data_IF_393279538650
#
_entry.id   IF_393279538650
#
_cell.length_a   1.000
_cell.length_b   1.000
_cell.length_c   1.000
_cell.angle_alpha   90.00
_cell.angle_beta   90.00
_cell.angle_gamma   90.00
#
_symmetry.space_group_name_H-M   'P 1'
#
loop_
_entity.id
_entity.type
_entity.pdbx_description
1 polymer ?
#
# COMPACT_ATOMS: atom_id res chain seq x y z
N UNK A 1 22.36 2.67 -15.49
CA UNK A 1 21.40 1.51 -16.18
C UNK A 1 21.77 1.16 -16.78
N UNK A 2 22.47 1.66 -18.39
CA UNK A 2 23.44 1.19 -19.02
C UNK A 2 24.42 -0.28 -19.14
N UNK A 3 25.27 0.17 -17.71
CA UNK A 3 25.95 -0.88 -17.49
C UNK A 3 25.25 -1.77 -16.72
N UNK A 4 23.64 -1.88 -15.93
CA UNK A 4 23.23 -2.88 -15.35
C UNK A 4 22.06 -3.68 -16.33
N UNK A 5 21.43 -3.14 -17.25
CA UNK A 5 21.05 -3.41 -18.92
C UNK A 5 21.89 -4.45 -19.14
N UNK A 6 23.23 -4.14 -19.40
CA UNK A 6 24.38 -4.89 -20.05
C UNK A 6 24.74 -5.88 -19.20
N UNK A 7 25.00 -5.67 -17.85
CA UNK A 7 25.16 -7.25 -16.71
C UNK A 7 23.92 -7.93 -16.57
N UNK A 8 22.35 -7.43 -16.58
CA UNK A 8 21.01 -8.08 -16.91
C UNK A 8 21.27 -8.87 -18.08
N UNK A 9 21.63 -8.40 -19.37
CA UNK A 9 22.29 -9.02 -20.62
C UNK A 9 22.94 -10.36 -20.29
N UNK A 10 23.99 -9.75 -20.13
CA UNK A 10 25.48 -10.59 -19.67
C UNK A 10 24.80 -11.73 -19.00
N UNK A 11 24.09 -11.82 -17.76
CA UNK A 11 23.38 -12.78 -17.18
C UNK A 11 22.22 -13.36 -17.45
N UNK A 12 21.17 -13.20 -18.43
CA UNK A 12 20.15 -14.00 -18.92
C UNK A 12 20.45 -14.18 -20.46
N UNK A 13 21.57 -13.86 -21.49
CA UNK A 13 21.67 -14.06 -22.99
C UNK A 13 23.06 -13.98 -23.42
N UNK A 14 23.77 -15.50 -23.22
CA UNK A 14 25.06 -15.64 -23.78
C UNK A 14 25.59 -15.51 -24.68
N UNK A 15 24.95 -14.49 -25.61
CA UNK A 15 24.75 -14.41 -27.17
C UNK A 15 24.58 -12.75 -27.68
N UNK A 16 24.60 -11.80 -26.84
CA UNK A 16 24.50 -10.63 -27.33
C UNK A 16 25.43 -9.74 -27.04
N UNK A 17 26.02 -9.39 -28.66
CA UNK A 17 27.15 -8.46 -28.80
C UNK A 17 26.59 -6.88 -28.15
N UNK A 18 27.77 -7.12 -27.50
CA UNK A 18 27.60 -5.62 -26.19
C UNK A 18 28.47 -4.57 -26.90
N UNK A 19 29.12 -4.33 -27.99
CA UNK A 19 29.23 -3.37 -28.86
C UNK A 19 28.01 -2.87 -29.60
N UNK A 20 26.93 -3.75 -29.97
CA UNK A 20 25.95 -3.79 -30.90
C UNK A 20 24.98 -3.06 -29.73
N UNK A 21 24.43 -3.04 -28.31
CA UNK A 21 24.33 -2.66 -27.35
C UNK A 21 24.35 -1.61 -27.37
N UNK A 22 25.93 -1.24 -27.26
CA UNK A 22 26.32 0.06 -26.88
C UNK A 22 25.94 1.11 -28.08
N UNK A 23 26.27 0.24 -29.17
CA UNK A 23 25.72 1.44 -30.64
C UNK A 23 24.42 1.66 -30.41
N UNK A 24 23.29 0.69 -30.08
CA UNK A 24 21.86 1.13 -29.72
C UNK A 24 21.48 2.28 -29.10
N UNK A 25 22.30 2.01 -27.96
CA UNK A 25 21.98 3.07 -26.69
C UNK A 25 22.44 4.11 -27.43
N UNK A 26 23.79 4.26 -27.64
CA UNK A 26 24.17 5.69 -28.37
C UNK A 26 23.21 6.39 -29.49
N UNK A 27 22.77 5.51 -30.29
CA UNK A 27 21.50 6.04 -31.49
C UNK A 27 20.56 6.65 -30.76
N UNK A 28 19.72 5.87 -29.51
CA UNK A 28 18.52 5.63 -28.68
C UNK A 28 17.49 4.94 -29.36
N UNK A 29 17.56 3.56 -29.19
CA UNK A 29 16.82 3.01 -30.32
C UNK A 29 15.96 2.29 -29.01
N UNK A 30 16.64 2.66 -27.63
CA UNK A 30 15.50 1.79 -26.38
C UNK A 30 14.56 3.06 -26.08
N UNK A 31 13.37 2.17 -25.72
CA UNK A 31 12.49 2.61 -24.65
C UNK A 31 12.51 2.21 -23.74
N UNK A 32 12.24 2.53 -22.60
CA UNK A 32 13.35 2.09 -20.88
C UNK A 32 12.18 2.48 -20.04
N UNK A 33 11.03 1.26 -19.62
CA UNK A 33 10.40 1.37 -18.46
C UNK A 33 10.53 1.08 -16.91
N UNK A 34 10.15 1.76 -16.30
CA UNK A 34 10.59 2.27 -14.97
C UNK A 34 9.49 2.08 -14.12
N UNK A 35 9.12 0.57 -13.31
CA UNK A 35 7.87 1.28 -12.63
C UNK A 35 7.58 1.18 -11.44
N UNK A 36 6.92 1.76 -10.82
CA UNK A 36 6.89 1.98 -9.45
C UNK A 36 8.52 2.97 -8.93
N UNK A 37 8.80 3.85 -9.61
CA UNK A 37 9.74 4.47 -8.77
C UNK A 37 9.90 4.80 -7.30
N UNK A 38 8.69 4.59 -6.79
CA UNK A 38 8.38 5.09 -5.13
C UNK A 38 9.25 4.30 -4.82
N UNK A 39 9.35 3.02 -5.15
CA UNK A 39 9.72 2.19 -4.15
C UNK A 39 11.49 1.91 -4.53
N UNK A 40 11.81 2.72 -4.62
CA UNK A 40 13.50 2.81 -4.49
C UNK A 40 13.60 3.37 -3.36
N UNK A 41 14.54 3.13 -2.77
CA UNK A 41 15.51 3.58 -1.79
C UNK A 41 15.92 5.24 -2.24
N UNK A 42 16.38 6.01 -1.41
CA UNK A 42 17.17 7.50 -1.80
C UNK A 42 18.44 7.13 -2.50
N UNK A 43 19.06 6.00 -1.72
CA UNK A 43 20.27 6.27 -2.84
C UNK A 43 20.36 5.44 -4.15
N UNK A 44 19.50 3.83 -4.48
CA UNK A 44 19.24 3.96 -5.66
C UNK A 44 18.52 5.11 -6.71
N UNK A 45 17.45 6.21 -5.99
CA UNK A 45 16.69 6.60 -7.13
C UNK A 45 17.73 8.23 -7.55
N UNK A 46 19.04 8.50 -6.59
CA UNK A 46 20.08 9.08 -6.57
C UNK A 46 20.91 8.90 -7.75
N UNK A 47 21.31 7.32 -7.58
CA UNK A 47 22.02 6.73 -8.64
C UNK A 47 21.40 6.76 -9.77
N UNK A 48 20.48 6.13 -9.89
CA UNK A 48 19.28 6.40 -11.27
C UNK A 48 19.60 8.01 -11.93
N UNK A 49 18.91 8.64 -11.12
CA UNK A 49 19.16 9.95 -11.54
C UNK A 49 20.33 10.73 -12.12
N UNK A 50 21.35 10.45 -11.72
CA UNK A 50 23.05 10.77 -11.97
C UNK A 50 22.96 9.81 -13.34
N UNK A 51 23.10 8.56 -13.39
CA UNK A 51 23.80 7.53 -14.21
C UNK A 51 23.06 7.37 -15.64
N UNK A 52 21.60 7.87 -15.49
CA UNK A 52 20.48 7.35 -16.31
C UNK A 52 19.95 8.96 -17.15
N UNK A 53 19.08 9.50 -16.29
CA UNK A 53 18.44 10.87 -16.53
C UNK A 53 19.61 11.69 -16.88
N UNK A 54 20.12 12.40 -15.89
CA UNK A 54 21.33 13.57 -16.12
C UNK A 54 22.65 12.72 -16.97
N UNK A 55 22.91 12.24 -17.54
CA UNK A 55 23.44 11.36 -18.14
C UNK A 55 23.52 11.67 -19.71
N UNK A 56 24.54 12.82 -20.31
CA UNK A 56 24.29 12.77 -21.71
C UNK A 56 24.64 11.92 -22.66
N UNK A 57 25.39 10.74 -22.38
CA UNK A 57 25.64 9.81 -23.37
C UNK A 57 25.09 9.08 -23.88
N UNK A 58 23.55 8.91 -22.99
CA UNK A 58 22.68 8.11 -23.55
C UNK A 58 21.19 8.51 -23.69
N UNK A 59 21.42 10.47 -23.68
CA UNK A 59 20.27 11.18 -23.56
C UNK A 59 18.94 10.90 -24.68
N UNK A 60 19.25 10.08 -25.93
CA UNK A 60 19.10 9.88 -26.83
C UNK A 60 17.45 8.82 -26.81
N UNK A 61 17.60 7.95 -25.63
CA UNK A 61 16.71 7.23 -25.07
C UNK A 61 15.44 7.78 -25.11
N UNK A 62 14.17 6.51 -25.21
CA UNK A 62 12.92 7.63 -24.14
C UNK A 62 13.43 6.61 -23.00
N UNK A 63 13.02 6.95 -21.89
CA UNK A 63 12.58 6.88 -20.50
C UNK A 63 11.05 7.49 -19.80
N UNK A 64 10.23 6.03 -19.91
CA UNK A 64 8.66 5.91 -19.06
C UNK A 64 8.98 5.49 -17.96
N UNK A 65 8.49 5.98 -17.19
CA UNK A 65 8.70 6.44 -15.37
C UNK A 65 7.46 6.39 -15.01
N UNK A 66 6.95 5.08 -14.36
CA UNK A 66 5.67 5.17 -12.99
C UNK A 66 5.77 5.36 -11.95
N UNK A 67 4.73 6.30 -10.94
CA UNK A 67 5.31 6.06 -9.49
C UNK A 67 4.12 6.83 -8.96
N UNK A 68 3.89 6.40 -7.40
CA UNK A 68 2.51 6.83 -6.81
C UNK A 68 3.07 8.87 -6.72
N UNK A 69 1.73 9.43 -6.92
CA UNK A 69 2.00 10.87 -6.71
C UNK A 69 2.34 11.38 -5.07
N UNK A 70 3.64 11.51 -5.03
CA UNK A 70 4.49 12.19 -3.58
C UNK A 70 5.54 12.67 -4.03
N UNK A 71 5.70 13.73 -3.12
CA UNK A 71 5.97 15.29 -3.20
C UNK A 71 7.87 14.81 -3.61
N UNK A 72 8.35 13.71 -3.39
CA UNK A 72 9.69 13.05 -3.88
C UNK A 72 9.73 13.20 -5.41
N UNK A 73 8.69 12.74 -6.17
CA UNK A 73 9.03 12.71 -7.65
C UNK A 73 8.66 14.45 -7.62
N UNK A 74 8.36 14.94 -7.40
CA UNK A 74 8.64 16.69 -8.08
C UNK A 74 9.69 16.67 -7.85
N UNK A 75 10.03 16.94 -6.57
CA UNK A 75 11.33 16.87 -6.81
C UNK A 75 12.44 16.90 -7.50
N UNK A 76 12.76 15.59 -7.94
CA UNK A 76 13.06 14.24 -8.78
C UNK A 76 13.26 15.01 -10.20
N UNK A 77 11.85 15.31 -10.23
CA UNK A 77 11.64 15.91 -11.61
C UNK A 77 11.97 17.68 -11.88
N UNK A 78 11.53 17.82 -11.16
CA UNK A 78 12.37 20.02 -10.91
C UNK A 78 13.58 20.07 -11.12
N UNK A 79 14.52 19.16 -10.38
CA UNK A 79 16.02 18.93 -10.51
C UNK A 79 16.59 18.72 -12.51
N UNK A 80 15.53 17.86 -13.18
CA UNK A 80 15.73 17.67 -14.18
C UNK A 80 15.46 18.86 -14.99
N UNK A 81 16.50 19.78 -15.44
CA UNK A 81 16.38 20.62 -16.23
C UNK A 81 16.20 20.57 -18.09
N UNK A 82 15.23 19.40 -17.82
CA UNK A 82 14.87 19.06 -19.46
C UNK A 82 13.52 18.78 -19.62
N UNK A 83 13.05 18.74 -21.13
CA UNK A 83 11.66 18.63 -21.86
C UNK A 83 10.89 17.49 -20.98
N UNK A 84 10.67 16.86 -19.73
CA UNK A 84 9.90 15.83 -19.37
C UNK A 84 8.41 16.29 -19.83
N UNK A 85 7.30 15.15 -19.96
CA UNK A 85 5.99 14.85 -20.02
C UNK A 85 5.64 14.51 -19.11
N UNK A 86 5.00 15.25 -17.86
CA UNK A 86 3.95 14.39 -17.03
C UNK A 86 2.56 14.11 -17.46
N UNK A 87 2.17 12.90 -17.24
CA UNK A 87 0.66 12.16 -17.49
C UNK A 87 0.27 11.74 -15.82
N UNK A 88 -1.20 12.04 -15.57
CA UNK A 88 -1.71 11.57 -14.61
C UNK A 88 -2.52 10.54 -14.78
N UNK A 89 -2.33 9.21 -14.74
CA UNK A 89 -3.74 8.42 -14.54
C UNK A 89 -4.90 8.83 -13.89
N UNK A 90 -5.87 9.07 -14.40
CA UNK A 90 -7.07 8.97 -13.20
C UNK A 90 -8.02 7.99 -13.53
N UNK A 91 -8.60 8.13 -12.21
CA UNK A 91 -9.85 7.28 -12.18
C UNK A 91 -10.66 6.77 -12.95
N UNK A 92 -11.36 5.77 -12.84
CA UNK A 92 -11.81 4.93 -14.03
C UNK A 92 -13.35 6.06 -13.84
N UNK A 93 -13.87 5.95 -14.80
CA UNK A 93 -15.11 6.76 -15.32
C UNK A 93 -16.37 5.66 -15.12
N UNK A 94 -17.55 6.13 -14.46
CA UNK A 94 -18.39 5.51 -14.81
C UNK A 94 -18.84 4.51 -15.81
N UNK A 95 -18.54 5.11 -16.99
CA UNK A 95 -18.78 3.72 -18.10
C UNK A 95 -17.97 2.58 -18.15
N UNK A 96 -16.28 3.15 -17.86
CA UNK A 96 -15.66 1.89 -17.64
C UNK A 96 -15.96 1.50 -16.39
N UNK A 97 -15.96 1.38 -14.98
CA UNK A 97 -16.66 0.77 -14.26
C UNK A 97 -17.81 -0.16 -14.62
N UNK A 98 -18.76 0.03 -15.33
CA UNK A 98 -20.09 -0.34 -15.89
C UNK A 98 -19.67 -1.57 -16.81
N UNK A 99 -19.27 -1.50 -17.36
CA UNK A 99 -18.02 -2.21 -18.62
C UNK A 99 -17.68 -3.24 -18.12
N UNK A 100 -16.67 -3.03 -17.29
CA UNK A 100 -16.06 -3.78 -16.39
C UNK A 100 -17.13 -5.08 -15.76
N UNK A 101 -17.69 -4.47 -14.79
CA UNK A 101 -19.01 -5.04 -14.38
C UNK A 101 -19.69 -6.12 -14.86
N UNK A 102 -20.17 -5.45 -16.36
CA UNK A 102 -20.99 -6.84 -17.14
C UNK A 102 -20.11 -7.42 -17.94
N UNK A 103 -18.47 -7.50 -18.22
CA UNK A 103 -17.79 -7.97 -18.55
C UNK A 103 -17.75 -9.23 -17.53
N UNK A 104 -17.42 -9.47 -16.50
CA UNK A 104 -16.79 -10.18 -15.43
C UNK A 104 -17.97 -10.75 -14.42
N UNK A 105 -18.84 -10.24 -14.56
CA UNK A 105 -20.16 -10.80 -13.57
C UNK A 105 -21.70 -10.46 -14.35
N UNK A 106 -21.78 -10.55 -15.65
CA UNK A 106 -22.93 -10.43 -16.15
C UNK A 106 -24.19 -10.33 -15.34
N UNK A 107 -24.33 -11.51 -14.76
CA UNK A 107 -25.68 -12.14 -14.50
C UNK A 107 -25.93 -11.51 -13.26
N UNK A 108 -25.30 -10.33 -12.17
CA UNK A 108 -25.11 -9.62 -11.45
C UNK A 108 -25.01 -7.62 -11.72
N UNK A 109 -25.15 -7.87 -13.17
CA UNK A 109 -24.47 -6.38 -13.08
C UNK A 109 -25.63 -5.28 -13.01
N UNK A 110 -26.75 -5.93 -13.38
CA UNK A 110 -27.79 -4.71 -12.77
C UNK A 110 -27.84 -4.38 -11.47
N UNK A 111 -27.86 -5.17 -10.66
CA UNK A 111 -28.18 -5.23 -9.39
C UNK A 111 -26.80 -3.97 -8.87
N UNK A 112 -25.80 -4.58 -9.20
CA UNK A 112 -24.35 -3.70 -8.88
C UNK A 112 -24.77 -1.95 -9.96
N UNK A 113 -25.04 -2.23 -10.49
CA UNK A 113 -25.69 -1.10 -11.03
C UNK A 113 -26.72 0.13 -10.46
N UNK A 114 -27.26 -0.47 -10.54
CA UNK A 114 -28.73 -0.11 -8.94
C UNK A 114 -27.85 0.59 -7.79
N UNK A 115 -27.78 -0.11 -7.25
CA UNK A 115 -26.68 -0.15 -5.88
C UNK A 115 -25.52 1.40 -5.96
N UNK A 116 -24.64 1.43 -7.22
CA UNK A 116 -23.52 2.24 -7.26
C UNK A 116 -24.66 3.68 -8.25
N UNK A 117 -25.39 3.38 -8.41
CA UNK A 117 -26.38 5.07 -9.02
C UNK A 117 -26.89 5.24 -7.83
N UNK A 118 -27.15 4.50 -6.65
CA UNK A 118 -28.15 5.23 -4.98
C UNK A 118 -26.73 5.73 -4.35
N UNK A 119 -25.54 4.74 -4.75
CA UNK A 119 -24.58 5.53 -3.58
C UNK A 119 -23.38 6.10 -4.89
N UNK A 120 -22.99 7.54 -4.52
CA UNK A 120 -21.94 7.93 -4.75
C UNK A 120 -20.63 7.26 -4.42
N UNK A 121 -20.33 7.32 -3.07
CA UNK A 121 -19.14 6.66 -2.28
C UNK A 121 -18.85 5.78 -2.97
N UNK A 122 -19.08 4.51 -3.11
CA UNK A 122 -18.77 2.86 -3.41
C UNK A 122 -18.59 3.18 -4.96
N UNK A 123 -19.42 4.24 -6.19
CA UNK A 123 -18.60 4.12 -7.39
C UNK A 123 -17.45 5.50 -7.40
N UNK A 124 -17.17 5.80 -6.30
CA UNK A 124 -15.78 6.61 -5.77
C UNK A 124 -14.76 5.53 -5.61
N UNK A 125 -15.24 4.49 -5.12
CA UNK A 125 -14.49 3.45 -4.60
C UNK A 125 -13.85 2.55 -5.50
N UNK A 126 -14.96 2.32 -6.41
CA UNK A 126 -14.72 1.25 -7.38
C UNK A 126 -13.76 2.31 -8.51
N UNK A 127 -13.92 3.61 -8.72
CA UNK A 127 -13.27 3.98 -9.71
C UNK A 127 -11.63 3.73 -9.51
N UNK A 128 -10.81 3.12 -8.71
CA UNK A 128 -9.58 2.87 -8.28
C UNK A 128 -9.76 0.85 -9.09
N UNK A 129 -8.65 0.93 -10.30
CA UNK A 129 -9.02 -0.54 -11.01
C UNK A 129 -8.91 -1.88 -10.09
N UNK A 130 -8.17 -1.35 -9.38
CA UNK A 130 -7.14 -2.34 -8.41
C UNK A 130 -8.96 -2.69 -7.63
N UNK A 131 -9.10 -1.95 -6.97
CA UNK A 131 -10.28 -2.02 -5.69
C UNK A 131 -11.98 -2.76 -6.76
N UNK A 132 -11.84 -1.93 -7.91
CA UNK A 132 -13.16 -2.43 -8.71
C UNK A 132 -12.06 -4.00 -8.62
N UNK A 133 -11.39 -4.37 -9.37
CA UNK A 133 -11.12 -5.97 -9.64
C UNK A 133 -11.18 -7.10 -8.74
N UNK A 134 -10.83 -6.51 -7.30
CA UNK A 134 -11.13 -7.04 -6.05
C UNK A 134 -12.29 -7.40 -5.51
N UNK A 135 -13.33 -5.92 -5.10
CA UNK A 135 -14.83 -6.36 -4.94
C UNK A 135 -15.41 -7.32 -5.79
N UNK A 136 -15.36 -6.89 -7.20
CA UNK A 136 -15.90 -7.83 -8.26
C UNK A 136 -15.17 -9.15 -8.31
N UNK A 137 -14.14 -9.95 -7.67
CA UNK A 137 -13.99 -11.06 -7.68
C UNK A 137 -14.50 -11.74 -6.12
N UNK A 138 -15.11 -10.48 -5.46
CA UNK A 138 -15.85 -11.35 -3.75
C UNK A 138 -16.92 -11.34 -4.25
N UNK A 139 -17.15 -10.47 -4.79
CA UNK A 139 -18.90 -10.50 -5.68
C UNK A 139 -19.27 -11.26 -6.15
N UNK A 140 -18.50 -11.87 -6.96
CA UNK A 140 -18.57 -12.95 -8.44
C UNK A 140 -18.55 -14.21 -7.58
N UNK A 141 -18.05 -14.41 -5.78
CA UNK A 141 -18.33 -15.91 -5.57
C UNK A 141 -19.49 -15.88 -4.38
N UNK A 142 -20.54 -14.33 -4.45
CA UNK A 142 -21.77 -14.28 -3.70
C UNK A 142 -22.60 -14.81 -4.24
N UNK A 143 -23.83 -15.97 -4.03
CA UNK A 143 -24.89 -16.55 -4.62
C UNK A 143 -26.11 -15.67 -4.71
N UNK A 144 -26.03 -15.31 -3.21
CA UNK A 144 -27.65 -14.26 -2.73
C UNK A 144 -27.70 -12.85 -3.13
N UNK A 145 -28.42 -12.36 -3.62
CA UNK A 145 -28.53 -10.95 -4.21
C UNK A 145 -28.42 -9.97 -2.82
N UNK A 146 -28.87 -10.66 -1.53
CA UNK A 146 -28.95 -10.06 -0.05
C UNK A 146 -27.65 -9.89 0.60
N UNK A 147 -26.72 -11.04 0.22
CA UNK A 147 -25.62 -10.99 0.40
C UNK A 147 -24.28 -9.85 -0.37
N UNK A 148 -24.60 -9.57 -1.47
CA UNK A 148 -24.15 -8.48 -2.67
C UNK A 148 -24.83 -7.63 -1.57
N UNK A 149 -25.65 -7.19 -1.77
CA UNK A 149 -26.04 -5.79 -0.98
C UNK A 149 -25.49 -5.51 0.60
N UNK A 150 -25.38 -6.75 1.49
CA UNK A 150 -24.76 -6.60 2.75
C UNK A 150 -23.11 -6.67 2.32
N UNK A 151 -22.67 -6.78 1.70
CA UNK A 151 -21.31 -6.78 1.46
C UNK A 151 -20.72 -5.20 0.57
N UNK A 152 -21.75 -5.14 -0.24
CA UNK A 152 -21.51 -3.15 -1.05
C UNK A 152 -21.69 -2.31 0.31
N UNK A 153 -22.70 -2.44 1.21
CA UNK A 153 -23.05 -1.43 1.54
C UNK A 153 -21.85 -1.54 3.27
N UNK A 154 -21.40 -3.22 3.60
CA UNK A 154 -20.49 -2.67 4.21
C UNK A 154 -18.64 -2.18 3.87
N UNK A 155 -19.20 -2.59 2.36
CA UNK A 155 -17.85 -1.67 1.39
C UNK A 155 -17.86 -0.04 1.34
N UNK A 156 -19.39 0.71 1.17
CA UNK A 156 -19.45 1.51 1.09
C UNK A 156 -19.35 2.08 2.30
N UNK A 157 -19.96 1.94 3.67
CA UNK A 157 -19.51 1.94 4.35
C UNK A 157 -17.99 2.08 5.14
N UNK A 158 -17.30 1.47 4.81
CA UNK A 158 -15.97 1.05 5.20
C UNK A 158 -15.32 0.38 4.54
N UNK A 159 -14.51 1.44 3.60
CA UNK A 159 -13.91 1.20 2.25
C UNK A 159 -13.01 0.05 2.51
N UNK A 160 -12.25 -0.50 3.74
CA UNK A 160 -10.87 -1.13 3.96
C UNK A 160 -11.86 -2.92 3.81
N UNK A 161 -13.09 -2.76 4.08
CA UNK A 161 -14.03 -3.79 4.33
C UNK A 161 -13.60 -5.24 3.44
N UNK A 162 -13.35 -4.52 2.08
CA UNK A 162 -13.15 -6.10 1.12
C UNK A 162 -11.81 -6.18 1.28
N UNK A 163 -10.65 -5.82 2.10
CA UNK A 163 -9.44 -6.81 2.30
C UNK A 163 -9.45 -7.38 2.76
N UNK A 164 -10.26 -7.33 4.05
CA UNK A 164 -11.13 -8.37 5.35
C UNK A 164 -11.49 -9.67 4.71
N UNK A 165 -12.62 -9.11 4.06
CA UNK A 165 -13.31 -10.31 3.24
C UNK A 165 -12.47 -11.22 2.16
N UNK A 166 -11.75 -10.62 1.36
CA UNK A 166 -11.18 -10.97 0.74
C UNK A 166 -9.86 -11.56 1.26
N UNK A 167 -8.88 -11.75 2.33
CA UNK A 167 -8.39 -12.34 3.40
C UNK A 167 -9.08 -13.77 3.70
N UNK A 168 -10.43 -13.60 4.39
CA UNK A 168 -10.84 -14.36 4.61
C UNK A 168 -11.79 -15.34 3.50
N UNK A 169 -11.87 -14.93 2.57
CA UNK A 169 -12.24 -16.20 1.29
C UNK A 169 -10.74 -16.56 0.46
N UNK A 170 -9.74 -15.64 0.63
CA UNK A 170 -8.37 -16.64 0.42
C UNK A 170 -8.58 -17.91 1.28
N UNK A 171 -8.50 -17.61 2.63
CA UNK A 171 -8.44 -19.06 3.48
C UNK A 171 -9.37 -20.20 3.63
N UNK A 172 -10.59 -19.53 3.03
CA UNK A 172 -11.60 -20.74 2.36
C UNK A 172 -11.46 -21.15 1.40
N UNK A 173 -10.88 -20.29 -0.18
CA UNK A 173 -10.75 -21.12 -1.51
C UNK A 173 -9.50 -22.12 -1.60
N UNK A 174 -8.28 -21.43 -0.41
CA UNK A 174 -7.46 -22.53 -0.27
C UNK A 174 -7.35 -24.00 1.18
N UNK A 175 -8.63 -24.28 1.74
CA UNK A 175 -8.72 -24.99 2.81
C UNK A 175 -7.96 -26.13 2.50
N UNK A 176 -8.16 -26.39 1.55
CA UNK A 176 -7.41 -28.19 1.13
C UNK A 176 -6.01 -27.70 1.21
N UNK A 177 -5.57 -26.95 0.48
CA UNK A 177 -4.00 -26.51 0.25
C UNK A 177 -3.51 -26.71 2.05
N UNK A 178 -4.51 -26.04 2.62
CA UNK A 178 -3.49 -25.43 4.45
C UNK A 178 -3.85 -26.89 4.85
N UNK A 179 -4.83 -27.94 4.08
CA UNK A 179 -5.09 -29.12 5.15
C UNK A 179 -4.01 -30.14 4.69
N UNK A 180 -3.35 -29.84 3.18
CA UNK A 180 -2.34 -30.94 3.03
C UNK A 180 -1.31 -30.61 3.33
N UNK A 181 -0.59 -29.04 3.51
CA UNK A 181 0.34 -29.05 4.65
C UNK A 181 -0.14 -29.18 6.13
N UNK A 182 -0.50 -29.42 6.25
CA UNK A 182 -1.45 -29.37 8.07
C UNK A 182 -1.45 -27.95 8.41
N UNK A 183 -1.31 -27.01 7.99
CA UNK A 183 -1.67 -25.43 8.65
C UNK A 183 -2.81 -25.48 8.92
N UNK A 184 -3.03 -24.86 10.68
CA UNK A 184 -4.38 -23.95 10.83
C UNK A 184 -4.42 -22.49 9.93
N UNK A 185 -5.41 -22.26 10.13
CA UNK A 185 -5.97 -20.88 9.61
C UNK A 185 -5.10 -19.93 10.22
N UNK A 186 -5.32 -20.18 12.04
CA UNK A 186 -4.72 -19.42 12.67
C UNK A 186 -3.36 -18.92 12.65
N UNK A 187 -2.67 -19.75 12.48
CA UNK A 187 -1.30 -19.96 12.52
C UNK A 187 -0.68 -19.29 10.80
N UNK A 188 -1.62 -19.49 9.46
CA UNK A 188 -1.06 -18.84 8.34
C UNK A 188 -1.97 -17.54 8.88
N UNK A 189 -2.67 -16.93 9.51
CA UNK A 189 -3.05 -15.93 9.40
C UNK A 189 -1.97 -15.01 10.12
N UNK A 190 -1.70 -15.17 11.58
CA UNK A 190 0.02 -14.71 12.21
C UNK A 190 0.58 -14.75 11.65
N UNK A 191 1.06 -15.43 10.80
CA UNK A 191 2.58 -15.92 9.59
C UNK A 191 2.84 -14.62 8.87
N UNK A 192 1.27 -14.72 7.86
CA UNK A 192 1.12 -13.50 6.83
C UNK A 192 1.05 -12.19 7.34
N UNK A 193 0.36 -12.28 8.27
CA UNK A 193 0.40 -10.60 9.02
C UNK A 193 2.09 -10.18 9.43
N UNK A 194 2.57 -11.27 10.21
CA UNK A 194 4.13 -10.76 11.17
C UNK A 194 4.84 -10.65 9.84
N UNK A 195 4.85 -11.24 8.37
CA UNK A 195 5.78 -11.31 7.58
C UNK A 195 5.70 -10.01 6.87
N UNK A 196 4.30 -9.54 6.49
CA UNK A 196 4.22 -8.40 6.10
C UNK A 196 4.29 -7.11 6.92
N UNK A 197 4.18 -7.07 7.95
CA UNK A 197 4.28 -6.10 9.28
C UNK A 197 6.70 -6.36 9.11
N UNK A 198 6.98 -7.32 9.12
CA UNK A 198 8.43 -7.24 9.00
C UNK A 198 8.93 -6.81 8.00
N UNK A 199 8.31 -6.93 6.64
CA UNK A 199 8.33 -6.47 5.78
C UNK A 199 8.82 -4.79 5.51
N UNK A 200 7.67 -4.25 6.40
CA UNK A 200 7.46 -3.05 6.17
C UNK A 200 9.13 -2.37 6.85
N UNK A 201 8.75 -2.67 7.93
CA UNK A 201 9.32 -2.29 9.41
C UNK A 201 11.07 -2.60 8.79
N UNK A 202 11.44 -3.43 8.07
CA UNK A 202 12.63 -3.82 7.78
C UNK A 202 12.76 -3.14 6.33
N UNK A 203 12.36 -2.45 5.92
CA UNK A 203 12.16 -1.72 4.08
C UNK A 203 12.46 -2.82 2.65
N UNK A 204 12.22 -4.06 3.31
CA UNK A 204 12.06 -5.25 2.46
C UNK A 204 10.87 -5.54 1.39
N UNK A 205 10.81 -5.07 0.34
CA UNK A 205 9.89 -5.35 -0.17
C UNK A 205 9.48 -6.73 -1.05
N UNK A 206 11.06 -7.01 -1.19
CA UNK A 206 11.52 -8.44 -1.69
C UNK A 206 12.52 -9.14 -0.89
N UNK A 207 11.86 -10.54 -0.45
CA UNK A 207 12.34 -11.51 0.67
C UNK A 207 13.39 -12.10 -0.03
N UNK A 208 14.60 -12.17 0.24
CA UNK A 208 15.25 -13.54 -0.32
C UNK A 208 14.92 -14.55 0.65
N UNK A 209 15.48 -15.95 0.36
CA UNK A 209 15.22 -16.95 1.14
C UNK A 209 15.81 -17.03 2.23
N UNK A 210 16.76 -16.87 2.89
CA UNK A 210 17.42 -16.72 4.22
C UNK A 210 16.68 -15.77 5.03
N UNK A 211 15.91 -14.77 4.71
CA UNK A 211 15.09 -13.73 5.19
C UNK A 211 13.72 -14.50 5.22
N UNK A 212 13.01 -14.84 4.57
CA UNK A 212 11.98 -15.31 4.89
C UNK A 212 11.53 -17.01 5.66
N UNK A 213 12.96 -17.46 5.25
CA UNK A 213 12.91 -18.56 6.32
C UNK A 213 13.12 -18.59 7.95
N UNK A 214 13.96 -17.19 8.11
CA UNK A 214 13.95 -16.54 9.40
C UNK A 214 12.70 -16.26 10.00
N UNK A 215 11.83 -15.37 9.05
CA UNK A 215 10.57 -15.04 9.50
C UNK A 215 9.50 -16.44 10.16
N UNK A 216 9.39 -17.41 9.19
CA UNK A 216 8.75 -18.85 9.62
C UNK A 216 9.12 -19.31 10.77
N UNK A 217 10.59 -19.10 10.63
CA UNK A 217 11.32 -20.12 12.02
C UNK A 217 10.83 -19.35 13.23
N UNK A 218 10.68 -18.08 13.31
CA UNK A 218 10.19 -17.18 14.50
C UNK A 218 8.56 -17.41 14.70
N UNK A 219 8.23 -17.43 13.84
CA UNK A 219 6.38 -17.99 13.97
C UNK A 219 6.20 -19.06 14.43
N UNK A 220 7.02 -20.38 13.57
CA UNK A 220 6.86 -22.26 14.37
C UNK A 220 7.72 -22.33 15.70
N UNK A 221 8.58 -21.14 16.04
CA UNK A 221 9.25 -21.36 17.57
C UNK A 221 7.74 -20.97 18.56
N UNK A 222 7.79 -19.62 17.99
CA UNK A 222 5.97 -19.29 18.25
C UNK A 222 4.87 -19.83 19.06
N UNK A 223 4.75 -20.47 17.89
CA UNK A 223 3.71 -21.59 18.33
C UNK A 223 4.32 -23.49 18.50
N UNK A 224 5.63 -23.60 19.04
CA UNK A 224 5.82 -24.67 19.54
C UNK A 224 5.99 -26.08 18.34
N UNK A 225 5.94 -25.29 16.89
CA UNK A 225 5.92 -26.44 15.64
C UNK A 225 7.10 -26.63 14.79
N UNK A 226 8.28 -26.04 15.16
CA UNK A 226 9.75 -25.81 15.06
C UNK A 226 10.28 -27.74 14.34
N UNK A 227 9.64 -28.83 15.20
CA UNK A 227 10.00 -29.87 15.29
C UNK A 227 8.60 -30.84 14.68
N UNK A 228 7.40 -30.08 14.16
CA UNK A 228 6.46 -30.71 13.26
C UNK A 228 5.69 -30.50 11.90
N UNK A 229 6.56 -29.39 11.58
CA UNK A 229 5.96 -28.62 10.27
C UNK A 229 7.58 -27.90 9.58
N UNK A 230 7.89 -28.16 8.72
CA UNK A 230 9.40 -28.27 7.90
C UNK A 230 9.14 -26.94 7.36
N UNK A 231 9.85 -26.01 7.52
CA UNK A 231 10.10 -24.31 7.00
C UNK A 231 9.42 -24.02 5.19
N UNK A 232 10.19 -25.30 4.27
CA UNK A 232 9.63 -25.98 3.16
C UNK A 232 8.23 -25.56 2.77
N UNK A 233 7.57 -26.43 3.44
CA UNK A 233 6.39 -27.12 3.46
C UNK A 233 5.18 -25.39 3.60
N UNK A 234 5.72 -24.36 5.05
CA UNK A 234 5.29 -23.51 5.25
C UNK A 234 5.08 -22.35 3.65
N UNK A 235 6.80 -22.31 3.41
CA UNK A 235 6.57 -21.39 1.92
C UNK A 235 6.21 -22.04 0.94
N UNK A 236 6.34 -23.11 0.63
CA UNK A 236 5.90 -23.11 -0.75
C UNK A 236 3.85 -23.50 -0.23
N UNK A 237 3.54 -23.54 1.19
CA UNK A 237 2.07 -23.24 1.24
C UNK A 237 1.72 -21.96 1.00
N UNK A 238 2.29 -20.78 1.76
CA UNK A 238 2.22 -19.75 1.04
C UNK A 238 2.02 -19.29 0.07
N UNK A 239 3.11 -19.65 -1.14
CA UNK A 239 2.78 -19.41 -2.86
C UNK A 239 2.00 -20.73 -3.23
N UNK A 240 1.50 -21.39 -3.02
CA UNK A 240 0.35 -22.61 -3.09
C UNK A 240 -0.78 -21.44 -2.96
N UNK A 241 -1.24 -20.85 -1.55
CA UNK A 241 -2.50 -20.21 -1.32
C UNK A 241 -2.50 -18.81 -1.96
N UNK A 242 -1.06 -17.84 -2.36
CA UNK A 242 -1.36 -16.60 -3.28
C UNK A 242 -0.85 -16.08 -2.09
N UNK A 243 -1.19 -15.93 -0.84
CA UNK A 243 -0.13 -15.12 0.13
C UNK A 243 0.86 -13.92 -0.29
N UNK A 244 1.93 -15.01 -0.75
CA UNK A 244 2.79 -14.08 -1.68
C UNK A 244 3.63 -15.09 -3.20
N UNK A 245 4.34 -14.65 -3.43
CA UNK A 245 4.70 -14.42 -5.17
C UNK A 245 6.25 -15.26 -5.25
N UNK A 246 6.52 -16.19 -5.90
CA UNK A 246 7.85 -15.98 -6.03
C UNK A 246 8.37 -15.75 -7.32
N UNK A 247 9.43 -15.19 -7.26
CA UNK A 247 10.03 -14.50 -8.94
C UNK A 247 11.40 -14.11 -8.39
N UNK A 248 12.06 -14.91 -9.55
CA UNK A 248 13.31 -14.66 -9.50
C UNK A 248 14.48 -15.11 -8.07
N UNK A 249 13.76 -15.86 -7.16
CA UNK A 249 14.42 -16.73 -6.27
C UNK A 249 14.35 -15.61 -4.56
N UNK A 250 13.14 -14.27 -5.23
CA UNK A 250 12.48 -14.14 -4.09
C UNK A 250 11.28 -13.83 -3.75
N UNK A 251 10.49 -13.44 -2.67
CA UNK A 251 8.93 -13.74 -2.18
C UNK A 251 8.28 -12.37 -2.14
N UNK A 252 7.60 -11.99 -2.27
CA UNK A 252 6.78 -10.71 -2.10
C UNK A 252 5.21 -11.08 -1.89
N UNK A 253 4.25 -10.54 -1.61
CA UNK A 253 2.74 -9.92 -1.58
C UNK A 253 2.37 -9.97 -3.32
N UNK A 254 1.14 -10.00 -3.75
CA UNK A 254 1.29 -9.41 -5.02
C UNK A 254 0.78 -8.32 -5.58
N UNK A 255 0.47 -7.73 -4.28
CA UNK A 255 0.58 -5.99 -4.36
C UNK A 255 0.58 -4.99 -3.16
N UNK A 256 1.21 -3.98 -3.23
CA UNK A 256 1.52 -3.12 -1.94
C UNK A 256 0.01 -3.48 -0.98
N UNK A 257 -1.16 -3.23 -1.79
CA UNK A 257 -2.24 -2.86 -0.30
C UNK A 257 -2.40 -3.84 -0.07
N UNK A 258 -1.90 -5.34 -0.28
CA UNK A 258 -2.24 -6.21 0.67
C UNK A 258 -1.32 -6.41 1.90
N UNK A 259 0.12 -6.01 1.49
CA UNK A 259 1.19 -5.65 2.18
C UNK A 259 0.71 -4.90 3.64
N UNK A 260 0.30 -3.40 3.19
CA UNK A 260 -0.52 -2.83 3.98
C UNK A 260 -1.07 -2.84 5.18
N UNK A 261 -2.23 -3.86 4.17
CA UNK A 261 -3.59 -4.43 4.79
C UNK A 261 -2.82 -5.63 5.90
N UNK A 262 -2.17 -6.05 5.59
CA UNK A 262 -1.59 -7.67 6.60
C UNK A 262 -0.84 -6.64 8.01
N UNK A 263 0.03 -6.00 7.43
CA UNK A 263 0.83 -5.29 8.10
C UNK A 263 0.22 -4.78 9.63
N UNK A 264 -0.94 -3.92 9.21
CA UNK A 264 -2.20 -3.83 9.69
C UNK A 264 -2.42 -4.23 10.77
N UNK A 265 -3.35 -5.23 10.19
CA UNK A 265 -3.86 -6.36 11.22
C UNK A 265 -2.97 -6.95 12.40
N UNK A 266 -1.65 -7.42 11.68
CA UNK A 266 -0.81 -7.51 13.05
C UNK A 266 -0.34 -6.62 13.94
N UNK A 267 -0.34 -5.12 13.66
CA UNK A 267 -0.39 -3.82 14.52
C UNK A 267 -1.68 -3.97 15.07
N UNK A 268 -2.85 -4.16 15.06
CA UNK A 268 -4.17 -3.89 15.54
C UNK A 268 -3.78 -5.20 16.70
N UNK A 269 -3.51 -5.92 16.35
CA UNK A 269 -3.32 -7.67 17.18
C UNK A 269 -2.09 -6.75 18.45
N UNK A 270 -1.28 -6.84 18.09
CA UNK A 270 -0.36 -6.08 19.30
C UNK A 270 -0.66 -4.88 19.97
N UNK A 271 -1.34 -4.07 19.35
CA UNK A 271 -1.58 -3.00 20.01
C UNK A 271 -2.09 -2.69 21.46
N UNK A 272 -2.66 -4.42 21.98
CA UNK A 272 -3.22 -4.30 23.36
C UNK A 272 -1.86 -4.90 24.08
N UNK A 273 -0.39 -5.10 22.93
CA UNK A 273 0.96 -5.36 24.68
C UNK A 273 1.38 -3.98 24.96
N UNK A 274 1.58 -4.15 26.18
CA UNK A 274 2.63 -3.27 27.03
C UNK A 274 3.73 -2.77 26.13
N UNK A 275 4.43 -3.46 25.37
CA UNK A 275 5.54 -3.83 25.23
C UNK A 275 5.65 -3.69 23.31
N UNK A 276 4.99 -3.13 22.80
CA UNK A 276 5.17 -2.98 21.76
C UNK A 276 5.48 -1.59 20.94
N UNK A 277 6.83 -1.77 20.57
CA UNK A 277 7.46 -0.68 19.92
C UNK A 277 6.02 0.00 19.09
N UNK A 278 5.27 0.81 19.15
CA UNK A 278 4.65 1.75 18.41
C UNK A 278 5.36 3.16 17.67
N UNK A 279 6.82 3.47 17.40
CA UNK A 279 7.67 4.48 17.01
C UNK A 279 8.30 4.39 15.97
N UNK A 280 8.37 3.26 15.31
CA UNK A 280 9.17 3.15 13.87
C UNK A 280 8.07 2.89 12.88
N UNK A 281 6.67 3.83 12.92
CA UNK A 281 6.41 3.20 11.61
C UNK A 281 5.74 4.58 10.47
N UNK A 282 6.33 5.12 10.23
CA UNK A 282 5.86 6.55 9.93
C UNK A 282 7.04 6.72 8.39
N UNK A 283 6.75 5.92 6.87
CA UNK A 283 6.84 6.87 5.80
C UNK A 283 6.27 5.85 4.83
N UNK A 284 5.59 6.59 3.84
CA UNK A 284 5.34 5.94 2.69
C UNK A 284 3.85 5.64 2.15
N UNK A 285 2.94 5.15 3.43
CA UNK A 285 1.46 4.48 2.94
C UNK A 285 0.36 5.31 3.33
N UNK A 286 -0.10 5.63 2.23
CA UNK A 286 -1.60 5.82 1.75
C UNK A 286 -2.48 5.08 2.77
N UNK A 287 -2.79 3.54 2.66
CA UNK A 287 -3.28 3.01 3.52
C UNK A 287 -3.09 2.85 4.96
N UNK A 288 -1.89 2.62 4.97
CA UNK A 288 -0.99 2.81 6.62
C UNK A 288 -2.02 3.89 7.48
N UNK A 289 -1.90 5.06 6.86
CA UNK A 289 -2.62 6.15 7.34
C UNK A 289 -4.54 6.05 7.93
N UNK A 290 -4.78 5.05 6.77
CA UNK A 290 -6.10 4.67 6.82
C UNK A 290 -6.30 3.59 7.95
N UNK A 291 -5.41 3.06 8.25
CA UNK A 291 -5.39 2.33 8.85
C UNK A 291 -5.25 2.47 10.58
N UNK A 292 -4.37 3.37 10.68
CA UNK A 292 -4.11 4.17 12.25
C UNK A 292 -5.19 4.93 12.09
N UNK A 293 -5.71 5.50 11.07
CA UNK A 293 -7.21 6.13 11.63
C UNK A 293 -8.09 5.08 12.07
N UNK A 294 -8.00 3.90 12.09
CA UNK A 294 -8.98 2.52 12.75
C UNK A 294 -8.71 2.15 13.68
N UNK A 295 -7.18 2.13 14.21
CA UNK A 295 -6.80 2.03 15.29
C UNK A 295 -6.67 3.10 16.35
N UNK A 296 -6.35 4.67 15.78
CA UNK A 296 -6.84 5.73 16.19
C UNK A 296 -8.63 5.57 16.77
N UNK A 297 -9.62 4.98 15.70
CA UNK A 297 -10.73 5.94 16.20
C UNK A 297 -11.10 4.40 16.85
N UNK A 298 -10.22 2.88 17.30
CA UNK A 298 -11.05 1.96 18.41
C UNK A 298 -10.31 2.44 19.29
N UNK A 299 -9.31 3.32 19.97
CA UNK A 299 -8.98 3.89 20.68
C UNK A 299 -10.04 4.83 21.65
N UNK A 300 -10.07 4.86 23.20
CA UNK A 300 -11.14 5.94 23.29
C UNK A 300 -10.80 7.34 23.40
N UNK A 301 -10.99 8.33 22.60
CA UNK A 301 -11.05 9.50 21.97
C UNK A 301 -10.71 10.61 22.48
N UNK A 302 -10.34 10.54 23.69
CA UNK A 302 -9.41 10.66 25.06
C UNK A 302 -7.82 10.90 24.82
N UNK A 303 -7.63 9.25 24.82
CA UNK A 303 -6.16 9.32 24.68
C UNK A 303 -5.47 9.85 22.90
N UNK A 304 -5.95 9.10 22.10
CA UNK A 304 -5.88 9.91 20.29
C UNK A 304 -5.36 11.31 20.60
N UNK A 305 -6.54 11.76 21.35
CA UNK A 305 -6.28 13.31 21.21
C UNK A 305 -5.15 13.77 22.12
N UNK A 306 -4.59 13.20 22.99
CA UNK A 306 -3.59 13.48 24.13
C UNK A 306 -2.12 13.09 23.30
N UNK A 307 -2.44 12.12 22.20
CA UNK A 307 -0.91 11.32 21.69
C UNK A 307 -0.35 12.63 20.70
N UNK A 308 -2.01 12.67 19.85
CA UNK A 308 -1.86 14.14 19.04
C UNK A 308 -1.43 15.18 19.66
N UNK A 309 -1.74 15.75 20.62
CA UNK A 309 -1.05 16.89 21.62
C UNK A 309 0.37 16.85 22.16
N UNK A 310 0.61 15.81 22.20
CA UNK A 310 2.02 15.61 22.60
C UNK A 310 3.19 15.69 21.38
N UNK A 311 2.65 15.10 20.25
CA UNK A 311 3.11 15.14 19.00
C UNK A 311 3.52 16.94 18.47
N UNK A 312 2.47 17.36 18.59
CA UNK A 312 2.22 19.00 18.28
C UNK A 312 3.04 19.77 18.76
N UNK A 313 3.29 19.55 20.62
CA UNK A 313 4.10 20.31 20.82
C UNK A 313 5.85 19.94 21.20
N UNK A 314 6.19 18.94 20.44
CA UNK A 314 7.27 18.09 20.24
C UNK A 314 7.71 18.64 19.06
N UNK A 315 8.81 19.63 19.02
CA UNK A 315 10.04 19.88 18.08
C UNK A 315 10.71 19.01 17.09
N UNK A 316 11.01 17.78 17.61
CA UNK A 316 11.66 17.08 17.62
C UNK A 316 10.85 15.77 17.13
N UNK A 317 9.27 16.31 16.74
CA UNK A 317 8.47 15.28 15.89
C UNK A 317 7.59 16.21 14.96
N UNK A 318 8.53 16.85 14.51
CA UNK A 318 7.87 18.42 13.49
C UNK A 318 7.68 17.09 12.24
N UNK A 319 8.46 16.70 12.10
CA UNK A 319 7.83 15.64 10.35
C UNK A 319 6.39 14.79 10.57
N UNK A 320 6.21 14.76 12.07
CA UNK A 320 4.44 14.34 11.70
C UNK A 320 3.38 15.38 12.27
N UNK A 321 3.80 16.53 11.89
CA UNK A 321 2.81 17.70 12.28
C UNK A 321 1.17 17.62 11.25
N UNK A 322 1.98 17.78 9.95
CA UNK A 322 0.62 17.75 8.98
C UNK A 322 -0.22 16.67 8.96
N UNK A 323 0.47 15.20 9.32
CA UNK A 323 -0.72 14.07 9.79
C UNK A 323 -1.41 13.84 10.52
N UNK A 324 -0.75 14.36 11.98
CA UNK A 324 -1.77 14.80 13.28
C UNK A 324 -2.05 15.95 13.09
N UNK A 325 -2.09 16.80 12.63
CA UNK A 325 -3.08 18.49 11.87
C UNK A 325 -4.44 17.25 11.17
N UNK A 326 -4.10 16.78 10.11
CA UNK A 326 -4.95 15.62 8.97
C UNK A 326 -5.89 14.73 10.46
N UNK A 327 -4.89 13.90 11.22
CA UNK A 327 -6.34 13.18 12.25
C UNK A 327 -7.27 14.20 12.99
N UNK A 328 -6.40 14.88 13.86
CA UNK A 328 -7.06 16.34 14.01
C UNK A 328 -8.68 16.67 13.63
N UNK A 329 -8.15 17.30 12.14
CA UNK A 329 -9.43 17.58 11.18
C UNK A 329 -10.24 16.67 11.55
N UNK A 330 -10.22 15.10 11.49
CA UNK A 330 -11.48 14.39 11.51
C UNK A 330 -12.19 14.43 12.30
N UNK A 331 -11.18 14.18 13.64
CA UNK A 331 -11.64 13.18 14.64
C UNK A 331 -11.13 14.55 15.96
N UNK A 332 -10.98 15.65 15.85
CA UNK A 332 -11.23 17.01 16.65
C UNK A 332 -11.98 17.48 16.83
N UNK A 333 -12.80 18.24 17.91
CA UNK A 333 -13.97 18.95 18.26
C UNK A 333 -13.28 20.56 18.44
N UNK A 334 -14.59 21.57 19.12
CA UNK A 334 -14.26 22.61 19.19
C UNK A 334 -13.78 23.10 20.68
N UNK A 335 -13.09 22.03 21.68
CA UNK A 335 -12.14 21.62 22.74
C UNK A 335 -11.11 21.91 22.94
N UNK A 336 -10.40 21.47 21.53
CA UNK A 336 -9.17 21.82 21.22
C UNK A 336 -8.84 23.33 20.24
N UNK A 337 -9.82 23.99 20.32
CA UNK A 337 -9.57 25.66 19.93
C UNK A 337 -8.92 26.07 20.06
N UNK A 338 -8.34 26.27 21.95
CA UNK A 338 -7.15 26.97 22.38
C UNK A 338 -6.10 25.64 22.27
N UNK A 339 -5.83 24.67 22.01
CA UNK A 339 -4.65 23.62 21.67
C UNK A 339 -4.12 23.98 20.34
N UNK A 340 -5.24 24.11 19.55
CA UNK A 340 -4.33 24.90 17.94
C UNK A 340 -4.06 26.32 17.68
N UNK A 341 -4.56 27.35 18.74
CA UNK A 341 -4.47 28.50 18.37
C UNK A 341 -3.09 28.79 19.43
N UNK A 342 -2.84 27.44 20.50
CA UNK A 342 -1.09 27.10 21.11
C UNK A 342 -0.36 27.37 20.31
N UNK A 343 -0.95 26.10 19.40
CA UNK A 343 0.34 25.49 18.51
C UNK A 343 0.01 27.00 16.82
N UNK A 344 -0.70 27.11 17.04
CA UNK A 344 -0.73 28.00 15.71
C UNK A 344 0.07 29.54 16.06
N UNK A 345 0.57 29.89 17.22
CA UNK A 345 0.78 30.60 17.71
C UNK A 345 2.20 30.80 18.02
N UNK A 346 2.55 29.72 17.97
CA UNK A 346 3.78 28.64 17.75
C UNK A 346 4.66 28.44 17.00
N UNK A 347 3.88 28.21 16.04
CA UNK A 347 4.53 27.82 14.02
C UNK A 347 3.63 28.41 13.11
N UNK A 348 3.79 29.69 13.02
CA UNK A 348 3.38 30.68 12.25
C UNK A 348 3.00 29.63 10.43
N UNK A 349 4.05 28.80 9.86
CA UNK A 349 3.98 28.04 8.77
C UNK A 349 2.75 26.87 8.46
N UNK A 350 1.92 27.00 9.86
CA UNK A 350 0.75 26.03 9.98
C UNK A 350 -0.36 27.16 9.80
N UNK A 351 -0.47 27.83 9.53
CA UNK A 351 -1.72 29.01 9.83
C UNK A 351 -2.46 28.65 9.03
N UNK A 352 -2.46 28.38 7.71
CA UNK A 352 -3.63 28.36 6.59
C UNK A 352 -3.84 27.29 7.17
N UNK A 353 -3.38 26.09 7.40
CA UNK A 353 -3.96 24.67 7.29
C UNK A 353 -5.26 25.16 8.51
N UNK A 354 -4.52 25.31 9.86
CA UNK A 354 -5.37 24.93 11.11
C UNK A 354 -6.55 26.02 10.84
N UNK A 355 -6.42 27.31 9.92
CA UNK A 355 -7.49 27.94 10.03
C UNK A 355 -8.78 27.32 9.05
N UNK A 356 -8.19 26.29 8.53
CA UNK A 356 -8.95 25.54 7.07
C UNK A 356 -9.69 24.42 8.43
N UNK A 357 -8.80 23.97 8.90
CA UNK A 357 -9.16 22.93 10.14
C UNK A 357 -10.56 23.83 10.50
N UNK A 358 -10.23 24.81 11.34
CA UNK A 358 -11.43 25.34 12.23
C UNK A 358 -12.11 26.19 11.87
N UNK A 359 -12.10 26.44 10.33
CA UNK A 359 -13.07 26.80 9.43
C UNK A 359 -14.30 25.29 9.15
N UNK A 360 -13.58 24.27 8.74
CA UNK A 360 -14.44 23.05 8.64
C UNK A 360 -15.49 22.54 10.15
N UNK A 361 -14.65 22.68 11.21
CA UNK A 361 -15.19 22.38 12.40
C UNK A 361 -16.62 23.18 12.42
N UNK A 362 -16.54 24.63 12.16
CA UNK A 362 -17.69 25.61 12.59
C UNK A 362 -18.32 25.40 11.51
N UNK A 363 -18.33 25.14 9.86
CA UNK A 363 -19.12 25.09 9.24
C UNK A 363 -20.02 23.30 9.28
N UNK A 364 -19.52 22.75 9.83
CA UNK A 364 -19.62 21.04 9.77
C UNK A 364 -20.77 21.47 11.23
N UNK A 365 -21.23 22.38 11.73
CA UNK A 365 -22.20 22.56 12.79
C UNK A 365 -23.60 23.29 12.48
N UNK A 366 -23.47 23.56 11.14
CA UNK A 366 -24.38 24.23 9.80
C UNK A 366 -25.34 23.50 9.03
N UNK A 367 -25.36 22.03 9.45
CA UNK A 367 -26.42 21.47 9.28
C UNK A 367 -27.50 20.67 9.62
#
# INVERSE_FOLDING_TARGET
>A
MAEYIKINFEKGLNQINIELINKLLLEGRFLIFFDGFDELSLKYSEEFKIKCIQNEKYKKNTFIITSRSSGDIDEFIIDINRNYKSYKIELLDSKAIFDFILNLVPEKSDLIKNFCNNSTNILHILSNPFNLTVVMYLIKSLEQEESINDFLENVNSKPHYFYKELFKQMLIWNREILRRFKLRDEFVIHLVTYIAYKSLNDWKIRLDLRYINRLIKDILSEFSLDRQIYIDDVRDCLVSCRFLQESNGFYQFEHNNLLDFFASLYISEKSSDSDFPTHAFYKGYHYLNYFIQEILSSLPRKHVLTLCFEILMSEDKKEFWDHVLTIIRFIGNEDWLNNLNCFYLANPDYTEKIADIIREWRLGKGQ
#
